data_IF_432292899294
#
_entry.id   IF_432292899294
#
_cell.length_a   1.000
_cell.length_b   1.000
_cell.length_c   1.000
_cell.angle_alpha   90.00
_cell.angle_beta   90.00
_cell.angle_gamma   90.00
#
_symmetry.space_group_name_H-M   'P 1'
#
loop_
_entity.id
_entity.type
_entity.pdbx_description
1 polymer ?
#
# COMPACT_ATOMS: atom_id res chain seq x y z
N UNK A 1 11.28 13.11 -85.09
CA UNK A 1 9.87 13.34 -84.22
C UNK A 1 10.29 13.21 -82.67
N UNK A 2 10.57 13.96 -81.83
CA UNK A 2 11.43 13.93 -80.41
C UNK A 2 10.02 14.26 -79.62
N UNK A 3 9.79 12.79 -78.92
CA UNK A 3 9.24 12.90 -77.79
C UNK A 3 9.46 13.63 -76.32
N UNK A 4 9.11 14.34 -76.09
CA UNK A 4 9.07 14.59 -74.14
C UNK A 4 9.54 13.44 -73.46
N UNK A 5 10.14 13.60 -72.39
CA UNK A 5 9.81 13.02 -71.50
C UNK A 5 10.06 13.69 -69.87
N UNK A 6 9.33 14.02 -69.17
CA UNK A 6 9.03 14.99 -67.54
C UNK A 6 9.04 13.89 -66.63
N UNK A 7 9.18 14.38 -65.47
CA UNK A 7 9.11 14.27 -64.09
C UNK A 7 10.23 12.81 -63.93
N UNK A 8 10.38 12.42 -61.91
CA UNK A 8 9.45 13.03 -61.32
C UNK A 8 11.14 13.27 -60.21
N UNK A 9 10.86 14.36 -58.97
CA UNK A 9 11.15 14.59 -57.51
C UNK A 9 10.59 13.88 -56.71
N UNK A 10 10.47 12.69 -55.97
CA UNK A 10 10.27 12.65 -54.92
C UNK A 10 10.61 12.86 -53.55
N UNK A 11 9.71 13.84 -52.95
CA UNK A 11 9.97 14.65 -51.99
C UNK A 11 9.57 13.63 -50.55
N UNK A 12 10.31 13.24 -49.92
CA UNK A 12 10.46 12.54 -48.82
C UNK A 12 9.38 13.41 -47.37
N UNK A 13 8.36 13.19 -47.43
CA UNK A 13 7.76 13.74 -45.96
C UNK A 13 7.95 12.78 -44.98
N UNK A 14 8.95 13.51 -44.13
CA UNK A 14 8.83 12.76 -42.96
C UNK A 14 8.19 13.23 -41.67
N UNK A 15 7.05 12.42 -41.73
CA UNK A 15 6.03 12.94 -40.49
C UNK A 15 6.76 12.47 -39.25
N UNK A 16 7.18 13.45 -38.30
CA UNK A 16 7.11 12.95 -37.01
C UNK A 16 6.23 13.07 -36.52
N UNK A 17 5.41 12.26 -36.19
CA UNK A 17 4.49 11.91 -35.15
C UNK A 17 5.00 11.99 -34.27
N UNK A 18 5.17 13.29 -33.62
CA UNK A 18 5.28 13.48 -32.27
C UNK A 18 4.94 12.71 -31.28
N UNK A 19 4.27 11.81 -30.58
CA UNK A 19 3.35 11.09 -29.52
C UNK A 19 3.37 12.88 -28.80
N UNK A 20 2.25 13.17 -29.23
CA UNK A 20 1.85 14.28 -27.45
C UNK A 20 1.82 13.58 -26.73
N UNK A 21 2.67 12.85 -25.57
CA UNK A 21 2.75 13.15 -24.52
C UNK A 21 2.01 14.58 -23.84
N UNK A 22 1.01 14.55 -23.31
CA UNK A 22 0.29 15.77 -22.67
C UNK A 22 0.30 14.83 -21.14
N UNK A 23 1.63 14.63 -20.71
CA UNK A 23 1.53 14.71 -19.02
C UNK A 23 1.78 15.75 -18.74
N UNK A 24 1.33 16.52 -18.76
CA UNK A 24 0.99 17.54 -17.77
C UNK A 24 1.71 17.66 -16.11
N UNK A 25 2.43 18.87 -15.65
CA UNK A 25 2.56 18.54 -14.10
C UNK A 25 2.02 19.66 -13.89
N UNK A 26 1.56 19.56 -12.14
CA UNK A 26 1.35 20.62 -11.51
C UNK A 26 2.21 20.77 -9.96
N UNK A 27 2.65 22.35 -9.62
CA UNK A 27 3.63 22.13 -8.32
C UNK A 27 3.21 22.32 -7.89
N UNK A 28 2.71 21.83 -6.43
CA UNK A 28 2.42 22.49 -5.03
C UNK A 28 2.89 23.89 -4.97
N UNK A 29 2.05 24.64 -4.36
CA UNK A 29 2.65 26.15 -4.27
C UNK A 29 3.30 26.28 -2.94
N UNK A 30 4.48 27.34 -2.66
CA UNK A 30 5.68 27.12 -1.41
C UNK A 30 4.63 27.60 -0.48
N UNK A 31 3.62 28.83 -0.93
CA UNK A 31 2.21 28.94 -0.19
C UNK A 31 1.11 28.86 -0.72
N UNK A 32 0.58 27.90 -0.14
CA UNK A 32 -1.18 27.40 -1.18
C UNK A 32 -1.73 28.47 -0.05
N UNK A 33 -3.19 28.63 -0.39
CA UNK A 33 -4.30 29.28 -0.12
C UNK A 33 -4.84 28.68 0.95
N UNK A 34 -5.04 27.06 0.95
CA UNK A 34 -5.61 25.85 1.78
C UNK A 34 -4.58 24.91 1.44
N UNK A 35 -5.08 23.71 2.55
CA UNK A 35 -4.48 22.29 2.31
C UNK A 35 -5.08 21.34 1.27
N UNK A 36 -5.57 21.89 0.15
CA UNK A 36 -7.14 21.07 -0.40
C UNK A 36 -6.18 21.07 -1.65
N UNK A 37 -6.26 19.60 -2.11
CA UNK A 37 -5.53 19.14 -3.79
C UNK A 37 -6.31 19.50 -4.65
N UNK A 38 -8.05 19.60 -4.24
CA UNK A 38 -8.86 20.18 -5.57
C UNK A 38 -9.27 21.78 -5.91
N UNK A 39 -8.62 22.29 -4.56
CA UNK A 39 -8.05 23.72 -5.00
C UNK A 39 -7.51 24.14 -6.12
N UNK A 40 -7.34 24.34 -7.50
CA UNK A 40 -6.38 25.17 -8.69
C UNK A 40 -5.27 26.16 -8.16
N UNK A 41 -5.84 27.11 -7.52
CA UNK A 41 -5.09 28.30 -6.93
C UNK A 41 -4.16 27.51 -6.04
N UNK A 42 -4.21 26.30 -5.56
CA UNK A 42 -2.99 25.97 -4.60
C UNK A 42 -1.95 25.10 -5.38
N UNK A 43 -1.68 25.14 -6.99
CA UNK A 43 -1.08 24.64 -7.92
C UNK A 43 -0.20 25.83 -9.03
N UNK A 44 0.74 25.42 -9.54
CA UNK A 44 1.17 26.07 -10.61
C UNK A 44 1.55 25.09 -11.48
N UNK A 45 1.21 24.88 -13.09
CA UNK A 45 0.06 26.50 -13.26
C UNK A 45 -0.74 25.80 -12.31
N UNK A 46 -1.87 27.08 -12.38
CA UNK A 46 -3.42 27.21 -11.38
C UNK A 46 -4.21 26.14 -12.09
N UNK A 47 -3.72 24.82 -12.28
CA UNK A 47 -4.32 23.57 -12.59
C UNK A 47 -4.05 22.30 -11.82
N UNK A 48 -5.05 22.06 -11.44
CA UNK A 48 -5.40 20.62 -10.23
C UNK A 48 -4.89 19.28 -10.66
N UNK A 49 -3.93 18.68 -10.67
CA UNK A 49 -3.33 17.31 -11.22
C UNK A 49 -4.31 16.68 -10.82
N UNK A 50 -4.77 15.88 -11.72
CA UNK A 50 -6.43 14.64 -11.97
C UNK A 50 -6.65 13.89 -12.85
N UNK A 51 -5.44 13.93 -13.51
CA UNK A 51 -5.55 12.83 -14.87
C UNK A 51 -4.46 11.79 -14.44
N UNK A 52 -4.48 10.57 -15.72
CA UNK A 52 -3.47 9.50 -15.22
C UNK A 52 -2.18 9.93 -16.04
N UNK A 53 -2.32 10.95 -17.02
CA UNK A 53 -1.41 11.40 -17.87
C UNK A 53 -0.60 12.54 -16.77
N UNK A 54 -0.95 12.91 -15.44
CA UNK A 54 -0.30 14.18 -14.91
C UNK A 54 0.19 13.90 -13.83
N UNK A 55 1.43 14.47 -13.20
CA UNK A 55 2.13 14.13 -12.41
C UNK A 55 1.76 15.37 -11.42
N UNK A 56 1.52 15.56 -10.17
CA UNK A 56 2.10 16.17 -9.18
C UNK A 56 3.47 16.07 -8.82
N UNK A 57 4.13 17.49 -8.39
CA UNK A 57 5.49 17.95 -8.31
C UNK A 57 5.16 18.58 -6.69
N UNK A 58 5.76 18.29 -5.69
CA UNK A 58 6.31 18.71 -4.42
C UNK A 58 7.52 19.21 -3.89
N UNK A 59 7.32 20.48 -3.74
CA UNK A 59 9.17 21.45 -3.92
C UNK A 59 8.38 21.58 -2.05
N UNK A 60 9.33 22.93 -1.77
CA UNK A 60 9.16 23.04 -0.35
C UNK A 60 7.89 24.31 -0.29
N UNK A 61 7.35 24.08 0.38
CA UNK A 61 6.07 24.87 1.68
C UNK A 61 5.71 24.83 2.90
N UNK A 62 5.16 25.76 3.34
CA UNK A 62 4.76 26.06 4.74
C UNK A 62 3.39 25.39 4.76
N UNK A 63 2.80 24.80 3.93
CA UNK A 63 1.40 23.76 3.76
C UNK A 63 1.55 22.32 3.40
N UNK A 64 2.12 21.71 4.50
CA UNK A 64 2.44 20.27 4.00
C UNK A 64 1.89 18.88 4.21
N UNK A 65 0.26 19.54 4.98
CA UNK A 65 -0.99 18.73 5.42
C UNK A 65 -1.77 18.59 4.71
N UNK A 66 -1.97 17.69 3.33
CA UNK A 66 -3.11 17.66 2.22
C UNK A 66 -4.30 16.90 2.28
N UNK A 67 -4.63 17.46 2.16
CA UNK A 67 -6.64 16.44 2.16
C UNK A 67 -7.52 16.81 0.46
N UNK A 68 -8.14 15.73 0.52
CA UNK A 68 -8.62 15.52 -0.99
C UNK A 68 -10.27 15.96 -0.41
N UNK A 69 -10.51 17.41 -1.35
CA UNK A 69 -12.26 17.43 -1.48
C UNK A 69 -13.17 16.53 -2.59
N UNK A 70 -12.47 15.77 -3.53
CA UNK A 70 -12.17 14.79 -4.53
C UNK A 70 -11.58 13.72 -4.42
N UNK A 71 -12.10 12.68 -5.00
CA UNK A 71 -10.82 12.11 -5.58
C UNK A 71 -10.23 11.66 -6.52
N UNK A 72 -8.82 11.60 -6.99
CA UNK A 72 -8.16 11.88 -7.65
C UNK A 72 -7.24 10.81 -8.58
N UNK A 73 -7.25 10.76 -10.11
CA UNK A 73 -6.18 9.91 -10.13
C UNK A 73 -5.32 10.32 -10.95
N UNK A 74 -3.65 9.98 -11.15
CA UNK A 74 -2.32 10.58 -11.46
C UNK A 74 -1.55 9.79 -11.70
N UNK A 75 -0.81 10.05 -12.93
CA UNK A 75 0.30 9.26 -12.92
C UNK A 75 1.46 8.86 -11.64
N UNK A 76 1.63 10.05 -11.06
CA UNK A 76 2.70 9.74 -10.09
C UNK A 76 2.69 11.32 -9.52
N UNK A 77 3.43 11.06 -8.57
CA UNK A 77 3.78 12.24 -7.08
C UNK A 77 5.48 12.21 -7.37
N UNK A 78 5.90 13.25 -7.46
CA UNK A 78 7.62 13.51 -7.30
C UNK A 78 7.81 14.74 -6.17
N UNK A 79 8.33 13.84 -5.30
CA UNK A 79 8.64 15.12 -3.99
C UNK A 79 10.20 14.88 -4.69
N UNK A 80 10.43 16.48 -4.47
CA UNK A 80 11.68 16.83 -5.68
C UNK A 80 12.99 17.02 -4.10
N UNK A 81 14.03 17.13 -5.00
CA UNK A 81 15.15 17.68 -3.56
C UNK A 81 15.21 19.08 -2.91
N UNK A 82 15.02 18.79 -1.51
CA UNK A 82 14.74 19.52 -0.69
C UNK A 82 13.19 20.15 -0.69
N UNK A 83 12.54 19.13 -1.03
CA UNK A 83 10.90 19.72 -0.60
C UNK A 83 10.52 18.78 0.51
N UNK A 84 9.57 19.81 1.37
CA UNK A 84 9.12 19.87 3.11
C UNK A 84 8.56 18.82 3.26
N UNK A 85 8.61 18.09 4.28
CA UNK A 85 7.50 17.04 4.96
C UNK A 85 6.34 17.04 4.18
N UNK A 86 5.79 16.50 3.45
CA UNK A 86 4.41 16.02 3.05
C UNK A 86 3.19 15.14 3.95
N UNK A 87 2.26 15.05 4.50
CA UNK A 87 1.32 13.98 5.16
C UNK A 87 0.52 14.42 3.77
N UNK A 88 -0.42 13.31 3.02
CA UNK A 88 -1.14 13.13 2.08
C UNK A 88 -2.53 12.02 3.20
N UNK A 89 -3.43 13.02 3.22
CA UNK A 89 -4.63 12.09 3.44
C UNK A 89 -5.69 12.85 2.90
N UNK A 90 -5.99 11.61 1.64
CA UNK A 90 -7.19 11.99 1.07
C UNK A 90 -8.44 12.35 2.03
N UNK A 91 -8.62 11.59 2.83
CA UNK A 91 -10.00 11.72 3.68
C UNK A 91 -11.17 10.68 3.24
N UNK A 92 -11.97 10.81 3.66
CA UNK A 92 -13.39 10.37 3.20
C UNK A 92 -14.44 10.43 2.81
N UNK A 93 -14.95 10.46 1.84
CA UNK A 93 -14.92 8.98 0.85
C UNK A 93 -13.70 8.85 -0.04
N UNK A 94 -12.58 9.22 -0.23
CA UNK A 94 -12.12 10.21 -1.60
C UNK A 94 -10.34 8.98 -1.73
N UNK A 95 -10.18 8.91 -2.47
CA UNK A 95 -9.34 7.63 -3.04
C UNK A 95 -8.13 8.66 -4.12
N UNK A 96 -6.70 8.56 -3.46
CA UNK A 96 -5.70 8.97 -4.40
C UNK A 96 -5.36 7.83 -5.14
N UNK A 97 -5.63 7.65 -6.61
CA UNK A 97 -5.12 6.49 -7.47
C UNK A 97 -3.99 7.25 -7.97
N UNK A 98 -2.96 6.40 -8.52
CA UNK A 98 -1.73 6.33 -8.95
C UNK A 98 -1.68 5.13 -9.58
N UNK A 99 -1.55 5.56 -11.42
CA UNK A 99 -2.15 4.65 -11.98
C UNK A 99 -0.38 4.59 -13.13
N UNK A 100 0.74 5.48 -13.20
CA UNK A 100 1.40 5.72 -14.12
C UNK A 100 2.72 5.28 -12.86
N UNK A 101 3.93 6.03 -12.81
CA UNK A 101 4.81 5.51 -12.46
C UNK A 101 5.04 5.30 -10.48
N UNK A 102 4.12 5.77 -9.89
CA UNK A 102 3.66 6.22 -8.73
C UNK A 102 4.74 6.86 -7.85
N UNK A 103 5.73 7.08 -7.10
CA UNK A 103 5.88 7.86 -5.74
C UNK A 103 7.47 7.87 -6.30
N UNK A 104 7.85 8.77 -6.39
CA UNK A 104 9.19 9.44 -6.75
C UNK A 104 9.57 10.56 -5.48
N UNK A 105 10.60 10.08 -4.38
CA UNK A 105 11.01 10.66 -3.56
C UNK A 105 12.18 11.10 -3.43
N UNK A 106 12.52 12.26 -3.85
CA UNK A 106 14.01 13.00 -4.01
C UNK A 106 14.14 13.62 -2.82
N UNK A 107 13.45 14.15 -2.39
CA UNK A 107 13.51 15.32 -1.30
C UNK A 107 14.13 15.19 0.03
N UNK A 108 15.36 13.94 -0.27
CA UNK A 108 15.81 13.25 0.72
C UNK A 108 15.18 13.23 2.61
N UNK A 109 13.94 13.34 2.64
CA UNK A 109 13.46 13.36 4.01
C UNK A 109 12.14 12.34 3.74
N UNK A 110 11.49 11.64 4.19
CA UNK A 110 10.55 10.63 4.70
C UNK A 110 9.03 11.56 4.42
N UNK A 111 8.23 11.09 3.16
CA UNK A 111 7.32 11.66 2.78
C UNK A 111 5.83 10.35 3.63
N UNK A 112 5.47 11.07 4.17
CA UNK A 112 3.95 10.12 5.29
C UNK A 112 2.46 10.44 4.11
N UNK A 113 1.88 9.25 3.97
CA UNK A 113 0.51 8.85 3.73
C UNK A 113 -0.54 8.27 4.40
N UNK A 114 -1.41 8.61 4.79
CA UNK A 114 -2.49 8.51 5.66
C UNK A 114 -3.72 8.07 5.63
N UNK A 115 -3.83 7.05 5.49
CA UNK A 115 -5.72 6.22 5.23
C UNK A 115 -6.22 6.25 6.37
N UNK A 116 -7.25 6.90 6.83
CA UNK A 116 -8.00 6.44 7.65
C UNK A 116 -9.40 5.94 7.15
N UNK A 117 -9.78 5.50 8.56
CA UNK A 117 -10.83 4.50 8.31
C UNK A 117 -12.02 5.16 8.18
N UNK A 118 -13.56 4.56 7.69
CA UNK A 118 -14.62 5.15 7.37
C UNK A 118 -15.77 4.05 8.22
N UNK A 119 -16.87 4.51 9.00
CA UNK A 119 -18.15 3.90 9.49
C UNK A 119 -18.55 2.80 8.02
N UNK A 120 -18.62 3.16 7.07
CA UNK A 120 -19.59 3.21 5.84
C UNK A 120 -18.89 2.84 4.25
N UNK A 121 -17.91 3.70 4.11
CA UNK A 121 -17.31 3.24 2.68
C UNK A 121 -15.79 2.12 2.89
N UNK A 122 -15.88 1.22 2.12
CA UNK A 122 -14.94 0.25 1.83
C UNK A 122 -13.81 0.68 0.81
N UNK A 123 -14.10 1.65 0.31
CA UNK A 123 -13.06 2.02 -0.74
C UNK A 123 -11.66 2.56 -0.18
N UNK A 124 -10.45 1.96 -1.02
CA UNK A 124 -9.24 2.30 -0.01
C UNK A 124 -9.15 3.89 -0.41
N UNK A 125 -7.90 4.36 0.61
CA UNK A 125 -7.72 5.66 0.58
C UNK A 125 -6.82 6.01 -0.51
N UNK A 126 -6.07 4.89 -0.54
CA UNK A 126 -4.89 4.88 -2.03
C UNK A 126 -4.57 3.56 -2.55
N UNK A 127 -4.78 3.98 -4.04
CA UNK A 127 -4.68 2.71 -4.73
C UNK A 127 -3.67 3.16 -6.25
N UNK A 128 -3.10 1.78 -6.27
CA UNK A 128 -1.97 1.72 -7.40
C UNK A 128 -2.10 0.52 -8.39
N UNK A 129 -1.95 1.26 -9.44
CA UNK A 129 -2.39 0.63 -10.57
C UNK A 129 -1.49 0.36 -11.55
N UNK A 130 -1.64 -0.27 -12.53
CA UNK A 130 -0.65 0.20 -13.89
C UNK A 130 0.85 0.01 -13.98
N UNK A 131 1.36 -0.87 -12.69
CA UNK A 131 2.82 -0.33 -12.47
C UNK A 131 3.01 0.53 -11.56
N UNK A 132 2.17 1.22 -10.89
CA UNK A 132 2.66 2.19 -10.21
C UNK A 132 3.33 1.39 -9.08
N UNK A 133 4.43 2.10 -8.35
CA UNK A 133 5.14 1.89 -7.67
C UNK A 133 5.00 2.68 -6.21
N UNK A 134 5.05 2.19 -4.56
CA UNK A 134 4.73 3.58 -3.94
C UNK A 134 5.68 3.84 -3.28
N UNK A 135 7.27 3.67 -4.25
CA UNK A 135 8.48 4.45 -3.87
C UNK A 135 9.39 3.94 -2.47
N UNK A 136 10.48 4.39 -2.64
CA UNK A 136 11.19 4.33 -1.38
C UNK A 136 11.33 6.03 -0.74
N UNK A 137 11.63 5.58 0.92
CA UNK A 137 11.65 6.75 1.81
C UNK A 137 9.91 7.10 2.11
N UNK A 138 8.67 6.55 1.65
CA UNK A 138 7.88 6.86 1.82
C UNK A 138 6.96 5.87 3.45
N UNK A 139 6.29 6.59 4.23
CA UNK A 139 5.75 5.62 5.30
C UNK A 139 4.13 5.60 4.88
N UNK A 140 3.41 4.83 5.04
CA UNK A 140 1.86 4.52 4.62
C UNK A 140 1.72 4.39 6.42
N UNK A 141 0.60 4.80 6.87
CA UNK A 141 -0.52 4.96 7.93
C UNK A 141 -1.37 4.49 7.47
N UNK A 142 -2.03 2.81 8.17
CA UNK A 142 -3.05 2.36 7.56
C UNK A 142 -3.80 2.54 9.20
N UNK A 143 -4.97 3.27 9.55
CA UNK A 143 -5.31 3.56 10.84
C UNK A 143 -6.75 1.68 10.60
N UNK A 144 -6.91 2.18 12.43
CA UNK A 144 -8.10 0.89 12.34
C UNK A 144 -9.20 1.70 11.85
N UNK A 145 -10.37 1.04 11.61
CA UNK A 145 -11.83 1.53 11.79
C UNK A 145 -12.20 2.24 13.10
N UNK A 146 -12.97 3.40 12.86
CA UNK A 146 -13.58 4.02 13.34
C UNK A 146 -14.43 3.04 14.86
N UNK A 147 -14.70 2.57 15.01
CA UNK A 147 -15.37 1.49 15.93
C UNK A 147 -16.98 1.16 15.27
N UNK A 148 -18.08 0.62 15.87
CA UNK A 148 -19.16 1.12 15.37
C UNK A 148 -19.94 1.86 14.28
N UNK A 149 -20.95 1.55 13.39
CA UNK A 149 -21.90 -0.14 13.34
C UNK A 149 -20.76 -0.72 13.02
N UNK A 150 -20.76 -2.23 12.64
CA UNK A 150 -20.17 -3.63 12.73
C UNK A 150 -19.82 -3.65 11.52
N UNK A 151 -19.76 -2.53 10.56
CA UNK A 151 -19.82 -2.76 8.81
C UNK A 151 -18.69 -1.47 8.45
N UNK A 152 -17.82 -1.01 9.25
CA UNK A 152 -16.88 0.03 9.59
C UNK A 152 -15.76 -0.48 8.29
N UNK A 153 -15.88 0.12 6.59
CA UNK A 153 -14.49 -0.43 5.99
C UNK A 153 -13.53 -0.04 6.70
N UNK A 154 -12.88 -1.24 6.60
CA UNK A 154 -11.77 -1.33 6.89
C UNK A 154 -10.54 0.45 5.87
N UNK A 155 -10.16 0.90 6.39
CA UNK A 155 -8.99 1.86 5.37
C UNK A 155 -7.91 1.27 5.06
N UNK A 156 -7.57 1.32 3.81
CA UNK A 156 -7.07 0.54 2.93
C UNK A 156 -6.09 0.76 1.97
N UNK A 157 -5.22 -0.10 1.40
CA UNK A 157 -4.59 0.72 0.30
C UNK A 157 -4.33 -0.53 -0.64
N UNK A 158 -4.55 -0.30 -2.26
CA UNK A 158 -4.58 -1.40 -2.82
C UNK A 158 -3.88 -1.12 -3.94
N UNK A 159 -3.31 -2.20 -4.13
CA UNK A 159 -2.13 -2.60 -4.80
C UNK A 159 -3.03 -3.42 -6.40
N UNK A 160 -2.93 -3.23 -7.09
CA UNK A 160 -3.71 -3.92 -8.50
C UNK A 160 -2.18 -4.21 -9.50
N UNK A 161 -3.33 -5.05 -10.43
CA UNK A 161 -2.22 -4.78 -11.84
C UNK A 161 -0.49 -5.35 -11.79
N UNK A 162 0.52 -4.59 -12.16
CA UNK A 162 2.14 -5.02 -11.83
C UNK A 162 2.28 -4.17 -10.74
N UNK A 163 1.53 -3.35 -10.06
CA UNK A 163 1.45 -2.35 -8.99
C UNK A 163 2.67 -2.90 -8.08
N UNK A 164 3.38 -2.32 -7.05
CA UNK A 164 4.70 -2.40 -6.58
C UNK A 164 4.63 -1.73 -4.85
N UNK A 165 4.91 -2.42 -3.87
CA UNK A 165 5.02 -1.45 -2.87
C UNK A 165 6.67 -0.84 -2.72
N UNK A 166 7.48 -1.68 -3.89
CA UNK A 166 8.62 -1.16 -3.74
C UNK A 166 9.81 -1.40 -2.42
N UNK A 167 10.08 0.33 -1.85
CA UNK A 167 11.01 0.02 -0.80
C UNK A 167 10.06 0.61 0.42
N UNK A 168 9.07 1.03 0.47
CA UNK A 168 8.06 1.97 1.13
C UNK A 168 7.78 1.19 2.50
N UNK A 169 7.77 1.85 3.55
CA UNK A 169 7.39 1.49 4.91
C UNK A 169 6.11 1.40 5.49
N UNK A 170 5.14 0.23 5.78
CA UNK A 170 3.68 0.50 6.38
C UNK A 170 3.57 -0.05 7.29
N UNK A 171 2.85 0.43 7.96
CA UNK A 171 2.25 0.09 9.54
C UNK A 171 0.66 0.20 9.48
N UNK A 172 0.36 -1.26 9.35
CA UNK A 172 -1.48 -1.60 9.13
C UNK A 172 -1.32 -1.54 10.71
N UNK A 173 -2.67 -0.78 11.52
CA UNK A 173 -3.40 -0.80 12.59
C UNK A 173 -3.96 -1.58 12.83
N UNK A 174 -4.17 -2.58 13.96
CA UNK A 174 -5.44 -2.89 14.37
C UNK A 174 -6.55 -2.05 14.60
N UNK A 175 -7.62 -2.36 15.10
CA UNK A 175 -8.88 -1.41 15.81
C UNK A 175 -8.15 -1.13 17.41
N UNK A 176 -8.66 0.31 17.35
CA UNK A 176 -8.39 1.03 18.52
C UNK A 176 -9.23 0.98 19.49
N UNK A 177 -10.56 0.97 18.91
CA UNK A 177 -12.17 0.71 20.05
C UNK A 177 -12.69 -0.94 19.99
N UNK A 178 -13.45 -0.77 21.02
CA UNK A 178 -14.14 -2.46 21.04
C UNK A 178 -14.84 -2.33 19.87
N UNK A 179 -14.27 -3.67 19.41
CA UNK A 179 -15.11 -4.66 18.01
C UNK A 179 -14.56 -3.74 16.13
N UNK A 180 -13.80 -2.98 16.65
CA UNK A 180 -13.39 -2.28 15.38
C UNK A 180 -12.59 -3.18 14.91
N UNK A 181 -12.40 -2.91 13.34
CA UNK A 181 -11.36 -3.47 12.22
C UNK A 181 -10.27 -2.70 12.40
N UNK A 182 -9.31 -3.75 11.47
CA UNK A 182 -7.95 -2.82 11.73
C UNK A 182 -7.76 -2.58 10.34
N UNK A 183 -6.56 -1.89 10.26
CA UNK A 183 -6.29 -1.47 8.66
C UNK A 183 -5.93 -2.93 7.62
N UNK A 184 -6.65 -2.74 6.07
CA UNK A 184 -5.55 -3.64 5.55
C UNK A 184 -5.51 -3.02 4.02
N UNK A 185 -4.22 -3.91 3.70
CA UNK A 185 -3.52 -3.45 2.68
C UNK A 185 -4.11 -4.76 1.42
N UNK A 186 -4.21 -4.87 0.50
CA UNK A 186 -4.47 -5.99 -0.57
C UNK A 186 -3.30 -5.47 -1.82
N UNK A 187 -2.76 -6.73 -2.27
CA UNK A 187 -2.58 -6.85 -3.27
C UNK A 187 -3.05 -8.12 -4.52
N UNK A 188 -3.42 -7.71 -5.40
CA UNK A 188 -3.96 -8.08 -6.07
C UNK A 188 -3.32 -8.64 -8.07
N UNK A 189 -3.99 -9.59 -8.60
CA UNK A 189 -3.06 -9.23 -10.31
C UNK A 189 -2.06 -9.81 -9.99
N UNK A 190 -0.79 -8.64 -10.65
CA UNK A 190 0.66 -9.52 -10.72
C UNK A 190 1.30 -8.43 -9.79
N UNK A 191 0.68 -7.96 -9.25
CA UNK A 191 1.35 -6.74 -7.88
C UNK A 191 2.78 -7.57 -6.83
N UNK A 192 3.55 -7.05 -6.38
CA UNK A 192 4.11 -7.14 -5.57
C UNK A 192 4.44 -6.11 -4.73
N UNK A 193 5.00 -6.97 -3.12
CA UNK A 193 5.00 -6.26 -1.81
C UNK A 193 6.24 -5.59 -2.38
N UNK A 194 7.41 -5.54 -3.17
CA UNK A 194 8.39 -5.67 -3.64
C UNK A 194 9.28 -5.98 -2.10
N UNK A 195 10.36 -4.99 -1.56
CA UNK A 195 11.10 -5.32 -0.57
C UNK A 195 10.79 -4.16 0.54
N UNK A 196 9.13 -3.93 0.43
CA UNK A 196 8.58 -3.10 1.37
C UNK A 196 8.98 -4.03 2.70
N UNK A 197 8.34 -3.02 3.66
CA UNK A 197 8.37 -3.18 5.69
C UNK A 197 7.15 -3.36 5.80
N UNK A 198 6.96 -3.92 6.51
CA UNK A 198 5.63 -4.17 7.14
C UNK A 198 5.21 -4.48 8.13
N UNK A 199 4.33 -3.66 8.70
CA UNK A 199 3.77 -4.26 10.42
C UNK A 199 2.64 -3.76 10.32
N UNK A 200 2.10 -5.59 10.87
CA UNK A 200 0.63 -5.31 10.83
C UNK A 200 0.41 -5.61 12.77
N UNK A 201 0.10 -4.57 12.99
CA UNK A 201 -0.65 -4.78 14.63
C UNK A 201 -2.12 -5.39 14.92
N UNK A 202 -1.73 -6.13 16.11
CA UNK A 202 -2.63 -6.75 16.60
C UNK A 202 -3.57 -5.52 17.23
N UNK A 203 -5.09 -6.18 17.25
CA UNK A 203 -6.61 -4.84 17.66
C UNK A 203 -5.67 -4.59 18.91
N UNK A 204 -6.23 -3.34 19.55
CA UNK A 204 -5.45 -2.75 20.86
C UNK A 204 -6.77 -2.57 21.50
N UNK A 205 -7.94 -3.17 20.93
CA UNK A 205 -8.84 -2.95 22.25
C UNK A 205 -9.95 -4.27 22.13
N UNK A 206 -10.96 -4.00 22.57
CA UNK A 206 -11.63 -5.70 23.33
C UNK A 206 -12.22 -6.24 21.88
N UNK A 207 -12.20 -7.52 21.61
CA UNK A 207 -12.43 -7.61 20.48
C UNK A 207 -12.49 -7.19 18.98
N UNK A 208 -11.51 -6.12 19.41
CA UNK A 208 -10.71 -5.31 17.87
C UNK A 208 -9.50 -6.32 16.85
N UNK A 209 -10.47 -6.41 15.57
CA UNK A 209 -9.66 -7.27 14.63
C UNK A 209 -8.25 -6.03 14.30
N UNK A 210 -6.90 -7.44 14.29
CA UNK A 210 -5.88 -7.43 14.12
C UNK A 210 -5.47 -6.17 11.97
N UNK A 211 -4.72 -5.38 11.77
CA UNK A 211 -4.10 -4.72 10.80
C UNK A 211 -3.85 -5.91 10.26
N UNK A 212 -4.04 -5.95 8.52
CA UNK A 212 -3.78 -7.21 7.56
C UNK A 212 -2.90 -7.04 6.33
N UNK A 213 -3.08 -7.86 6.00
CA UNK A 213 -2.21 -7.80 4.24
C UNK A 213 -2.88 -8.98 3.80
N UNK A 214 -3.52 -9.01 2.53
CA UNK A 214 -4.03 -9.88 1.31
C UNK A 214 -3.10 -9.73 0.56
N UNK A 215 -3.12 -11.09 0.09
CA UNK A 215 -2.38 -11.25 -1.40
C UNK A 215 -3.48 -12.21 -2.20
N UNK A 216 -3.75 -11.90 -3.52
CA UNK A 216 -4.93 -12.18 -4.36
C UNK A 216 -4.13 -12.53 -5.73
N UNK A 217 -4.69 -13.24 -6.56
CA UNK A 217 -4.27 -13.58 -8.10
C UNK A 217 -2.85 -14.10 -8.24
N UNK A 218 -1.92 -13.62 -9.11
CA UNK A 218 -0.73 -13.91 -9.29
C UNK A 218 0.12 -13.29 -8.14
N UNK A 219 -0.17 -12.31 -7.91
CA UNK A 219 0.73 -11.42 -6.66
C UNK A 219 1.49 -11.99 -5.79
N UNK A 220 2.62 -11.25 -5.71
CA UNK A 220 3.65 -11.91 -4.78
C UNK A 220 4.14 -11.07 -3.34
N UNK A 221 4.55 -11.43 -2.13
CA UNK A 221 5.00 -10.90 -1.15
C UNK A 221 6.77 -10.11 -1.83
N UNK A 222 7.17 -10.64 -2.90
CA UNK A 222 8.65 -10.32 -3.29
C UNK A 222 9.64 -10.79 -1.98
N UNK A 223 10.72 -9.50 -1.64
CA UNK A 223 11.38 -10.12 -0.71
C UNK A 223 11.26 -9.23 0.57
N UNK A 224 9.65 -8.63 0.68
CA UNK A 224 9.25 -7.90 1.82
C UNK A 224 9.37 -8.49 3.16
N UNK A 225 9.45 -7.63 4.06
CA UNK A 225 9.30 -7.78 5.53
C UNK A 225 7.96 -8.04 6.06
N UNK A 226 7.56 -8.91 6.96
CA UNK A 226 6.13 -8.54 7.70
C UNK A 226 6.15 -9.20 8.75
N UNK A 227 5.95 -7.86 9.59
CA UNK A 227 5.36 -8.18 11.15
C UNK A 227 4.19 -8.48 11.61
N UNK A 228 3.98 -9.45 11.62
CA UNK A 228 2.64 -9.82 12.23
C UNK A 228 2.37 -9.70 13.53
N UNK A 229 1.63 -8.84 14.98
CA UNK A 229 2.12 -8.51 15.82
C UNK A 229 0.74 -9.59 16.63
N UNK A 230 0.90 -9.99 18.21
CA UNK A 230 -0.67 -10.31 18.35
C UNK A 230 -1.80 -9.30 18.81
N UNK A 231 -2.55 -9.53 19.44
CA UNK A 231 -3.61 -8.65 19.32
C UNK A 231 -2.79 -8.27 20.99
N UNK A 232 -3.43 -7.12 21.15
CA UNK A 232 -3.19 -6.06 22.31
C UNK A 232 -4.41 -6.20 23.45
N UNK A 233 -5.79 -6.11 23.03
CA UNK A 233 -6.63 -6.74 24.21
C UNK A 233 -7.54 -7.94 24.05
N UNK A 234 -8.57 -7.61 25.37
CA UNK A 234 -9.08 -9.17 25.51
C UNK A 234 -9.76 -9.69 24.36
N UNK A 235 -9.99 -11.13 23.74
CA UNK A 235 -10.00 -11.22 22.33
C UNK A 235 -10.14 -11.28 21.26
N UNK A 236 -8.78 -9.74 20.86
CA UNK A 236 -8.58 -9.15 20.14
C UNK A 236 -7.91 -9.59 19.36
N UNK A 237 -8.28 -9.73 17.53
CA UNK A 237 -6.88 -10.44 16.59
C UNK A 237 -5.79 -9.93 16.30
N UNK A 238 -5.00 -11.00 16.45
CA UNK A 238 -3.76 -10.46 15.90
C UNK A 238 -3.51 -10.19 14.24
N UNK A 239 -2.35 -9.40 13.95
CA UNK A 239 -2.47 -8.69 12.91
C UNK A 239 -1.95 -9.93 12.11
N UNK A 240 -2.29 -9.76 10.93
CA UNK A 240 -2.15 -11.29 9.95
C UNK A 240 -1.45 -10.94 8.39
N UNK A 241 -0.64 -12.04 7.93
CA UNK A 241 -1.20 -11.92 6.08
C UNK A 241 -1.37 -12.93 5.75
N UNK A 242 -2.12 -12.78 4.73
CA UNK A 242 -3.04 -13.91 3.64
C UNK A 242 -2.29 -14.19 2.59
N UNK A 243 -1.84 -15.39 1.81
CA UNK A 243 -2.31 -15.64 0.74
C UNK A 243 -3.47 -16.48 0.32
N UNK A 244 -4.05 -15.86 -1.12
CA UNK A 244 -4.87 -17.42 -1.52
C UNK A 244 -4.52 -17.57 -2.89
N UNK A 245 -5.76 -17.90 -3.68
CA UNK A 245 -5.51 -18.07 -5.07
C UNK A 245 -4.33 -18.74 -5.77
N UNK A 246 -3.31 -18.44 -6.62
CA UNK A 246 -1.60 -18.60 -7.00
C UNK A 246 -0.62 -17.35 -6.65
N UNK A 247 -1.17 -16.61 -5.52
CA UNK A 247 -0.04 -15.77 -4.89
C UNK A 247 0.62 -16.60 -4.30
N UNK A 248 1.77 -15.98 -4.26
CA UNK A 248 2.90 -16.39 -3.67
C UNK A 248 4.03 -15.36 -2.48
N UNK A 249 4.01 -16.61 -1.37
CA UNK A 249 4.88 -15.50 -0.45
C UNK A 249 6.62 -15.08 -0.78
N UNK A 250 7.11 -15.48 -2.03
CA UNK A 250 8.11 -15.48 -3.06
C UNK A 250 9.59 -15.77 -2.04
N UNK A 251 10.02 -14.60 -1.70
CA UNK A 251 11.51 -15.14 -0.72
C UNK A 251 11.48 -13.97 0.47
N UNK A 252 10.16 -13.48 0.59
CA UNK A 252 9.48 -12.73 1.90
C UNK A 252 10.07 -13.30 3.26
N UNK A 253 10.04 -12.40 4.25
CA UNK A 253 10.47 -12.62 5.53
C UNK A 253 9.13 -12.41 6.31
N UNK A 254 8.63 -13.09 7.06
CA UNK A 254 7.00 -13.34 7.55
C UNK A 254 7.58 -13.28 9.80
N UNK A 255 6.98 -12.40 10.26
CA UNK A 255 7.46 -12.37 11.47
C UNK A 255 5.67 -12.42 12.37
N UNK A 256 5.61 -13.59 12.76
CA UNK A 256 4.60 -14.12 13.56
C UNK A 256 4.91 -14.39 14.77
N UNK A 257 4.17 -13.21 15.51
CA UNK A 257 4.32 -13.07 17.03
C UNK A 257 2.68 -13.65 18.33
N UNK A 258 3.06 -14.42 19.01
CA UNK A 258 1.99 -14.68 19.76
C UNK A 258 1.31 -13.59 20.58
N UNK A 259 0.08 -13.80 21.15
CA UNK A 259 -0.61 -12.76 21.74
C UNK A 259 -0.23 -12.16 22.81
N UNK A 260 -0.09 -10.85 22.61
CA UNK A 260 0.63 -9.72 23.35
C UNK A 260 -0.51 -9.60 24.84
N UNK A 261 -1.56 -9.63 24.94
CA UNK A 261 -2.51 -9.78 26.12
C UNK A 261 -3.46 -10.70 26.37
N UNK A 262 -3.65 -11.35 27.81
CA UNK A 262 -4.36 -12.32 28.00
C UNK A 262 -5.70 -12.59 26.90
N UNK A 263 -5.59 -13.90 26.79
CA UNK A 263 -7.26 -14.07 25.56
C UNK A 263 -6.87 -13.44 24.43
N UNK A 264 -6.02 -12.67 24.20
CA UNK A 264 -5.80 -11.87 22.93
C UNK A 264 -4.82 -13.15 22.04
N UNK A 265 -5.43 -13.04 20.42
CA UNK A 265 -5.17 -14.11 19.41
C UNK A 265 -3.94 -13.39 19.21
N UNK A 266 -3.26 -14.72 18.46
CA UNK A 266 -1.57 -14.77 17.87
C UNK A 266 -1.73 -13.81 16.71
N UNK A 267 -0.43 -13.04 16.35
CA UNK A 267 -0.29 -12.66 14.88
C UNK A 267 0.06 -14.18 14.39
N UNK A 268 -0.29 -13.75 12.86
CA UNK A 268 -0.05 -15.37 12.16
C UNK A 268 0.02 -15.03 10.17
N UNK A 269 0.36 -15.75 9.59
CA UNK A 269 0.55 -15.92 8.72
C UNK A 269 -0.09 -16.96 7.84
N UNK A 270 -1.17 -17.36 6.75
CA UNK A 270 -1.96 -18.18 6.52
C UNK A 270 -1.78 -18.06 4.63
N UNK A 271 -1.41 -19.46 3.78
CA UNK A 271 -1.76 -19.56 2.65
C UNK A 271 -2.79 -20.78 2.36
N UNK A 272 -3.43 -20.11 1.61
CA UNK A 272 -4.79 -20.81 1.02
C UNK A 272 -4.74 -21.38 -0.27
N UNK A 273 -6.05 -21.93 -1.00
CA UNK A 273 -6.28 -21.90 -2.11
C UNK A 273 -5.20 -22.84 -2.97
N UNK A 274 -4.27 -22.43 -4.27
CA UNK A 274 -3.15 -22.63 -4.78
C UNK A 274 -2.00 -22.13 -4.38
N UNK A 275 -1.81 -21.28 -3.21
CA UNK A 275 -0.88 -20.29 -3.38
C UNK A 275 0.14 -21.08 -2.31
N UNK A 276 1.66 -20.56 -2.50
CA UNK A 276 2.92 -21.39 -2.24
C UNK A 276 3.60 -20.23 -1.16
N UNK A 277 4.38 -21.06 -0.38
CA UNK A 277 5.15 -20.17 0.71
C UNK A 277 6.62 -19.79 0.01
N UNK A 278 6.51 -20.26 -1.16
CA UNK A 278 7.97 -20.18 -2.18
C UNK A 278 9.37 -20.43 -1.74
N UNK A 279 10.01 -19.65 -1.53
CA UNK A 279 11.43 -19.67 -0.64
C UNK A 279 11.52 -18.91 0.74
N UNK A 280 10.00 -18.36 1.07
CA UNK A 280 9.80 -17.31 2.17
C UNK A 280 10.64 -17.85 3.45
N UNK A 281 10.73 -17.35 4.51
CA UNK A 281 11.37 -17.48 5.84
C UNK A 281 10.08 -16.79 6.61
N UNK A 282 9.72 -18.26 7.87
CA UNK A 282 8.65 -17.76 8.30
C UNK A 282 9.19 -18.04 10.23
N UNK A 283 9.16 -16.90 10.61
CA UNK A 283 9.24 -17.01 11.95
C UNK A 283 7.99 -16.70 12.86
N UNK A 284 7.94 -18.05 13.77
CA UNK A 284 6.97 -18.31 14.75
C UNK A 284 7.83 -17.39 15.92
N UNK A 285 7.22 -16.85 16.71
CA UNK A 285 8.15 -16.84 17.60
C UNK A 285 6.64 -16.97 19.03
N UNK A 286 7.09 -17.66 20.18
CA UNK A 286 6.50 -18.43 21.11
C UNK A 286 5.13 -16.91 21.83
N UNK A 287 4.57 -17.32 22.78
CA UNK A 287 3.97 -16.17 23.13
C UNK A 287 4.57 -15.89 24.55
N UNK A 288 4.33 -14.45 25.03
CA UNK A 288 5.04 -14.12 25.52
C UNK A 288 4.47 -13.00 27.12
N UNK A 289 3.28 -13.86 26.46
CA UNK A 289 1.65 -14.24 27.94
C UNK A 289 1.17 -15.13 28.43
N UNK A 290 1.31 -15.72 29.29
CA UNK A 290 0.89 -16.71 30.21
C UNK A 290 -1.02 -17.22 28.88
N UNK A 291 -1.22 -18.39 28.86
CA UNK A 291 -2.54 -19.00 28.22
C UNK A 291 -2.46 -17.84 26.83
N UNK A 292 -1.94 -17.56 25.88
CA UNK A 292 -1.77 -17.22 25.21
C UNK A 292 -1.17 -18.07 23.42
N UNK A 293 -1.79 -18.09 22.39
CA UNK A 293 -0.83 -18.98 21.41
C UNK A 293 0.17 -18.19 21.01
N UNK A 294 1.71 -19.26 20.74
CA UNK A 294 2.44 -18.65 19.48
C UNK A 294 1.80 -18.14 18.33
N UNK A 295 2.85 -17.40 17.67
CA UNK A 295 2.68 -16.68 15.99
C UNK A 295 2.20 -18.18 15.27
N UNK A 296 1.52 -17.99 14.38
CA UNK A 296 1.40 -18.93 13.73
C UNK A 296 1.45 -18.91 12.14
N UNK A 297 1.70 -20.01 11.69
CA UNK A 297 1.93 -19.94 9.80
C UNK A 297 1.12 -21.36 9.22
N UNK A 298 -0.01 -21.47 8.99
CA UNK A 298 -1.31 -22.10 8.70
C UNK A 298 -0.99 -22.22 6.82
N UNK A 299 -1.66 -23.56 6.26
CA UNK A 299 -1.86 -24.34 5.43
C UNK A 299 -2.88 -24.69 4.83
N UNK A 300 -4.05 -24.05 4.40
CA UNK A 300 -5.39 -24.75 3.96
C UNK A 300 -5.02 -25.30 2.54
N UNK A 301 -6.75 -26.11 1.80
CA UNK A 301 -6.30 -26.05 0.48
C UNK A 301 -5.40 -27.20 -0.03
N UNK A 302 -5.02 -26.84 -1.25
CA UNK A 302 -3.99 -27.19 -2.02
C UNK A 302 -2.79 -26.36 -1.58
N UNK A 303 -2.81 -25.43 -0.57
CA UNK A 303 -1.40 -24.23 -0.83
C UNK A 303 -0.21 -25.47 -0.07
N UNK A 304 1.13 -24.31 -0.46
CA UNK A 304 2.24 -25.80 -0.69
C UNK A 304 3.23 -24.86 0.11
N UNK A 305 4.05 -25.60 0.59
CA UNK A 305 5.27 -25.26 1.31
C UNK A 305 6.63 -24.79 0.87
N UNK A 306 6.23 -24.87 -0.56
CA UNK A 306 7.46 -25.02 -1.55
C UNK A 306 8.75 -25.43 -0.66
N UNK A 307 9.66 -23.86 -1.27
CA UNK A 307 10.72 -24.21 -0.34
C UNK A 307 11.05 -23.60 0.62
N UNK A 308 9.84 -23.22 1.69
CA UNK A 308 9.88 -22.12 2.51
C UNK A 308 10.78 -22.63 3.59
N UNK A 309 11.25 -21.75 4.64
CA UNK A 309 12.06 -21.64 5.94
C UNK A 309 10.83 -21.74 7.43
N UNK A 310 11.36 -22.82 7.92
CA UNK A 310 9.54 -22.37 9.36
C UNK A 310 10.75 -22.24 10.48
N UNK A 311 10.75 -21.78 10.87
CA UNK A 311 11.54 -21.49 12.50
C UNK A 311 10.17 -21.15 13.20
N UNK A 312 10.23 -22.26 14.53
CA UNK A 312 9.33 -22.10 15.71
C UNK A 312 9.87 -21.58 16.68
N UNK A 313 10.20 -20.76 17.48
CA UNK A 313 11.02 -20.27 18.65
C UNK A 313 9.96 -20.58 20.00
N UNK A 314 10.46 -21.43 20.83
CA UNK A 314 9.59 -21.60 22.21
C UNK A 314 9.27 -20.14 22.88
N UNK A 315 7.89 -20.14 23.29
CA UNK A 315 7.57 -19.20 24.50
C UNK A 315 8.35 -19.26 25.96
N UNK A 316 8.32 -17.88 26.12
CA UNK A 316 8.96 -17.67 27.48
C UNK A 316 8.03 -17.93 28.62
N UNK A 317 7.20 -18.58 28.38
CA UNK A 317 5.62 -18.98 29.53
C UNK A 317 4.95 -20.01 28.67
N UNK A 318 4.12 -20.60 29.70
CA UNK A 318 3.54 -21.95 29.59
C UNK A 318 2.09 -20.61 28.69
N UNK A 319 2.29 -21.69 27.35
CA UNK A 319 0.53 -21.64 26.22
C UNK A 319 -0.85 -22.06 27.19
#
# INVERSE_FOLDING_TARGET
>A
MARSLAAAAFALISLLSMPTSYGGSATWFAKPLSNDWNTATNWLPTTVPNSPAESAVFDASDRTAISLSDSVEVNGLTFSAGASAYTITPGIPKTLTLGGTGIINHSGIRQTFVSTGSGTSFLPAFRFINGAAAGSSTMFVVNGGPGLPEFAGSPGIDFLDSSTADHASFAVHGGEVNQAHGGLISFSGRSTAGSGTFTNNGGAASEAGGGGITFSGASTAGSGTFTNGGGAGYSAGGGFTEFSDTSTAGSGTFINNGGAFRGAFEGFTVLFGTSTAGNGIFINNGASVDETAPGHTGFGGFATAGSGTFINNTGAVSG
#
